data_IF_898787853767
#
_entry.id   IF_898787853767
#
_cell.length_a   1.000
_cell.length_b   1.000
_cell.length_c   1.000
_cell.angle_alpha   90.00
_cell.angle_beta   90.00
_cell.angle_gamma   90.00
#
_symmetry.space_group_name_H-M   'P 1'
#
loop_
_entity.id
_entity.type
_entity.pdbx_description
1 polymer ?
#
# COMPACT_ATOMS: atom_id res chain seq x y z
N UNK A 1 -1.68 -4.69 -28.94
CA UNK A 1 -1.47 -5.75 -27.93
C UNK A 1 -1.88 -5.89 -26.70
N UNK A 2 -2.84 -6.82 -26.26
CA UNK A 2 -3.35 -6.31 -24.85
C UNK A 2 -2.62 -7.36 -24.56
N UNK A 3 -1.64 -6.69 -23.40
CA UNK A 3 -0.72 -7.37 -22.60
C UNK A 3 -1.50 -7.26 -21.50
N UNK A 4 -1.19 -8.80 -20.69
CA UNK A 4 -1.72 -8.84 -19.08
C UNK A 4 -1.15 -7.94 -18.33
N UNK A 5 -1.54 -7.49 -17.31
CA UNK A 5 -1.05 -6.46 -16.09
C UNK A 5 -0.44 -7.00 -15.25
N UNK A 6 0.97 -6.46 -15.10
CA UNK A 6 2.01 -6.85 -13.86
C UNK A 6 1.32 -6.28 -12.99
N UNK A 7 1.67 -7.51 -11.82
CA UNK A 7 1.42 -7.42 -10.32
C UNK A 7 2.78 -6.70 -9.71
N UNK A 8 3.51 -5.71 -9.06
CA UNK A 8 3.95 -5.45 -8.42
C UNK A 8 3.63 -5.39 -6.93
N UNK A 9 3.82 -6.05 -6.32
CA UNK A 9 4.66 -5.68 -4.91
C UNK A 9 5.29 -4.77 -4.54
N UNK A 10 4.98 -3.74 -3.47
CA UNK A 10 5.78 -2.88 -3.10
C UNK A 10 5.76 -2.59 -1.80
N UNK A 11 6.96 -2.48 -1.09
CA UNK A 11 6.92 -2.51 0.67
C UNK A 11 8.10 -3.08 1.34
N UNK A 12 8.57 -3.03 2.21
CA UNK A 12 9.20 -3.41 3.14
C UNK A 12 10.07 -1.76 3.22
N UNK A 13 11.43 -2.02 2.95
CA UNK A 13 12.45 -1.22 2.76
C UNK A 13 12.49 -0.22 1.68
N UNK A 14 11.85 -0.88 0.70
CA UNK A 14 11.71 0.45 -0.55
C UNK A 14 10.72 1.95 -0.51
N UNK A 15 9.78 1.13 0.78
CA UNK A 15 8.53 1.84 0.85
C UNK A 15 9.22 3.61 2.19
N UNK A 16 10.34 2.78 3.09
CA UNK A 16 10.42 3.57 3.88
C UNK A 16 11.93 4.26 3.88
N UNK A 17 12.29 4.11 2.69
CA UNK A 17 13.44 5.53 2.06
C UNK A 17 12.99 6.16 1.23
N UNK A 18 13.04 7.54 1.14
CA UNK A 18 12.22 8.54 0.48
C UNK A 18 13.06 8.08 -1.25
N UNK A 19 14.67 7.94 -1.32
CA UNK A 19 15.21 7.86 -2.59
C UNK A 19 15.13 6.41 -3.27
N UNK A 20 14.59 5.17 -2.46
CA UNK A 20 14.22 4.21 -3.10
C UNK A 20 12.89 3.99 -3.86
N UNK A 21 11.65 4.88 -3.03
CA UNK A 21 10.43 5.29 -3.44
C UNK A 21 10.47 6.42 -4.79
N UNK A 22 11.36 6.82 -4.64
CA UNK A 22 11.43 7.89 -6.15
C UNK A 22 12.26 7.23 -7.85
N UNK A 23 12.96 6.45 -6.77
CA UNK A 23 13.40 5.81 -8.16
C UNK A 23 12.33 4.29 -8.54
N UNK A 24 11.77 3.90 -8.14
CA UNK A 24 10.90 3.11 -8.14
C UNK A 24 10.01 4.03 -8.81
N UNK A 25 9.15 5.08 -8.90
CA UNK A 25 7.68 5.65 -9.12
C UNK A 25 9.10 6.57 -10.72
N UNK A 26 10.00 6.58 -10.99
CA UNK A 26 10.78 6.87 -12.07
C UNK A 26 10.70 5.78 -12.66
N UNK A 27 11.00 4.46 -12.46
CA UNK A 27 11.31 3.30 -12.91
C UNK A 27 9.93 2.97 -13.86
N UNK A 28 8.74 3.09 -12.95
CA UNK A 28 7.22 2.85 -12.97
C UNK A 28 6.50 3.64 -14.14
N UNK A 29 7.22 4.81 -14.18
CA UNK A 29 6.74 6.01 -15.63
C UNK A 29 7.64 5.94 -17.04
N UNK A 30 8.38 4.87 -16.63
CA UNK A 30 9.34 4.57 -17.74
C UNK A 30 8.67 3.47 -18.78
N UNK A 31 8.01 2.37 -17.80
CA UNK A 31 7.70 1.19 -18.34
C UNK A 31 6.09 1.57 -18.50
N UNK A 32 5.26 2.15 -17.98
CA UNK A 32 4.00 2.81 -18.93
C UNK A 32 4.63 3.58 -19.92
N UNK A 33 5.24 4.47 -20.06
CA UNK A 33 5.68 4.98 -21.17
C UNK A 33 5.47 3.92 -22.12
N UNK A 34 6.16 3.03 -21.85
CA UNK A 34 6.73 2.01 -22.97
C UNK A 34 5.15 1.21 -23.64
N UNK A 35 3.89 1.69 -22.81
CA UNK A 35 2.37 0.39 -23.34
C UNK A 35 2.80 -0.41 -21.90
N UNK A 36 3.13 -0.52 -21.06
CA UNK A 36 3.44 -1.45 -19.72
C UNK A 36 2.16 -1.22 -18.97
N UNK A 37 1.12 -2.18 -18.19
CA UNK A 37 0.08 -1.99 -17.30
C UNK A 37 0.18 -2.38 -16.04
N UNK A 38 -0.30 -2.03 -15.06
CA UNK A 38 0.46 -2.59 -13.85
C UNK A 38 -0.58 -2.06 -12.83
N UNK A 39 -0.03 -3.17 -11.64
CA UNK A 39 -1.25 -3.37 -10.38
C UNK A 39 -0.33 -2.83 -9.12
N UNK A 40 -0.18 -2.43 -8.36
CA UNK A 40 0.96 -1.92 -7.83
C UNK A 40 -0.08 -2.57 -6.30
N UNK A 41 0.65 -3.75 -5.83
CA UNK A 41 0.21 -4.04 -4.08
C UNK A 41 1.11 -3.31 -2.95
N UNK A 42 1.17 -2.23 -1.99
CA UNK A 42 1.58 -2.23 -0.87
C UNK A 42 1.01 -2.65 0.14
N UNK A 43 2.16 -2.25 1.09
CA UNK A 43 2.09 -2.88 2.38
C UNK A 43 2.29 -1.40 3.42
N UNK A 44 2.32 -1.64 4.43
CA UNK A 44 2.24 -0.18 5.78
C UNK A 44 2.76 -0.94 6.97
N UNK A 45 2.87 -2.10 7.78
CA UNK A 45 3.12 -2.43 8.43
C UNK A 45 4.09 -1.45 9.23
N UNK A 46 5.31 -0.81 9.36
CA UNK A 46 5.83 0.12 10.00
C UNK A 46 5.03 1.24 10.14
N UNK A 47 4.19 1.71 9.59
CA UNK A 47 2.97 2.67 9.62
C UNK A 47 2.17 2.58 10.18
N UNK A 48 1.52 1.32 10.12
CA UNK A 48 0.68 1.01 11.17
C UNK A 48 0.86 0.96 12.43
N UNK A 49 2.06 0.71 12.96
CA UNK A 49 3.31 -0.10 13.92
C UNK A 49 3.42 2.06 14.23
N UNK A 50 3.16 2.33 13.82
CA UNK A 50 3.63 4.21 14.47
C UNK A 50 2.35 4.86 14.36
N UNK A 51 1.40 4.18 14.07
CA UNK A 51 -0.13 4.82 14.42
C UNK A 51 -0.20 4.68 15.70
N UNK A 52 -0.53 3.37 16.04
CA UNK A 52 -0.71 2.48 16.83
C UNK A 52 0.02 2.86 18.43
N UNK A 53 1.07 3.37 18.04
CA UNK A 53 2.05 3.48 19.49
C UNK A 53 1.44 4.92 19.70
N UNK A 54 1.34 6.44 18.69
CA UNK A 54 1.14 7.47 18.62
C UNK A 54 -0.21 7.69 19.74
N UNK A 55 -1.24 6.48 19.24
CA UNK A 55 -2.46 6.05 20.24
C UNK A 55 -2.54 5.81 21.09
N UNK A 56 -1.29 5.03 21.88
CA UNK A 56 -1.11 4.33 22.71
C UNK A 56 -1.93 3.09 22.68
N UNK A 57 -1.68 2.07 21.19
CA UNK A 57 -2.85 1.25 21.54
C UNK A 57 -1.18 -0.07 20.87
N UNK A 58 -1.43 -1.21 22.51
CA UNK A 58 -0.85 -1.69 21.67
C UNK A 58 -0.64 -3.03 20.78
N UNK A 59 0.27 -3.02 19.85
CA UNK A 59 0.36 -4.28 19.36
C UNK A 59 0.74 -5.31 19.11
N UNK A 60 0.21 -6.19 19.26
CA UNK A 60 0.23 -7.81 19.53
C UNK A 60 0.69 -8.76 17.83
N UNK A 61 1.64 -9.42 18.26
CA UNK A 61 1.69 -10.94 16.95
C UNK A 61 1.88 -11.99 17.12
N UNK A 62 1.18 -12.83 16.49
CA UNK A 62 1.21 -14.49 16.60
C UNK A 62 1.26 -14.94 15.14
N UNK A 63 2.83 -15.79 15.79
CA UNK A 63 3.64 -16.07 13.96
C UNK A 63 3.68 -15.61 12.63
N UNK A 64 3.95 -14.17 13.04
CA UNK A 64 3.95 -13.10 12.12
C UNK A 64 2.93 -12.43 11.77
N UNK A 65 1.52 -12.54 12.55
CA UNK A 65 0.40 -11.68 11.81
C UNK A 65 0.08 -11.00 12.99
N UNK A 66 -0.26 -9.79 12.77
CA UNK A 66 -1.28 -8.74 13.70
C UNK A 66 -2.08 -9.43 14.35
N UNK A 67 -2.50 -9.53 15.68
CA UNK A 67 -3.54 -9.30 16.38
C UNK A 67 -4.84 -8.26 16.40
N UNK A 68 -5.38 -8.33 15.26
CA UNK A 68 -6.30 -7.14 15.08
C UNK A 68 -7.80 -7.00 15.88
N UNK A 69 -8.03 -6.67 16.72
CA UNK A 69 -9.28 -6.27 17.35
C UNK A 69 -9.29 -4.64 16.49
N UNK A 70 -10.41 -4.08 17.05
CA UNK A 70 -11.76 -3.66 16.40
C UNK A 70 -10.81 -2.04 16.43
N UNK A 71 -10.41 -1.45 17.64
CA UNK A 71 -9.83 -0.11 17.42
C UNK A 71 -7.97 -0.41 16.92
N UNK A 72 -7.78 -1.47 16.66
CA UNK A 72 -6.88 -1.86 15.49
C UNK A 72 -6.57 -1.83 13.72
N UNK A 73 -8.26 -2.40 14.07
CA UNK A 73 -8.62 -2.88 12.67
C UNK A 73 -9.06 -1.22 12.42
N UNK A 74 -9.40 -0.18 13.03
CA UNK A 74 -9.82 1.25 12.49
C UNK A 74 -8.67 1.75 11.96
N UNK A 75 -7.55 1.73 12.76
CA UNK A 75 -5.98 2.37 12.97
C UNK A 75 -5.57 1.66 11.49
N UNK A 76 -5.84 0.53 11.57
CA UNK A 76 -4.79 -0.27 10.19
C UNK A 76 -5.48 0.03 8.42
N UNK A 77 -7.14 0.43 8.76
CA UNK A 77 -7.72 1.07 7.94
C UNK A 77 -7.29 2.55 7.29
N UNK A 78 -7.55 3.29 8.44
CA UNK A 78 -7.11 4.58 8.02
C UNK A 78 -5.60 4.62 7.87
N UNK A 79 -4.43 3.97 8.10
CA UNK A 79 -2.82 4.17 7.73
C UNK A 79 -2.97 3.25 6.24
N UNK A 80 -3.61 2.07 5.98
CA UNK A 80 -3.14 1.44 4.11
C UNK A 80 -4.44 2.03 3.35
N UNK A 81 -5.49 2.26 3.50
CA UNK A 81 -6.30 2.74 2.48
C UNK A 81 -6.21 4.21 2.72
N UNK A 82 -5.73 4.85 3.79
CA UNK A 82 -5.78 6.01 3.90
C UNK A 82 -4.31 7.22 3.38
N UNK A 83 -3.61 6.92 4.23
CA UNK A 83 -2.33 7.44 4.25
C UNK A 83 -1.01 6.77 3.23
N UNK A 84 -1.31 5.64 3.60
CA UNK A 84 -0.19 4.84 2.43
C UNK A 84 -0.68 4.70 1.02
N UNK A 85 -1.90 4.30 0.93
CA UNK A 85 -2.30 4.44 -0.60
C UNK A 85 -2.55 5.75 -1.17
N UNK A 86 -2.74 6.76 -0.27
CA UNK A 86 -2.99 7.98 -1.35
C UNK A 86 -1.40 8.74 -1.48
N UNK A 87 -0.21 8.36 -0.16
CA UNK A 87 1.13 8.71 -0.43
C UNK A 87 1.56 7.68 -1.96
N UNK A 88 1.33 6.75 -1.87
CA UNK A 88 1.54 6.13 -3.06
C UNK A 88 1.04 6.41 -4.18
N UNK A 89 -0.20 6.92 -4.65
CA UNK A 89 -1.05 7.72 -5.32
C UNK A 89 -0.26 9.05 -5.74
N UNK A 90 0.27 9.85 -4.78
CA UNK A 90 0.96 11.20 -4.82
C UNK A 90 1.95 11.00 -5.22
N UNK A 91 3.03 9.93 -4.55
CA UNK A 91 3.97 9.80 -5.56
C UNK A 91 4.56 9.22 -7.10
N UNK A 92 3.51 8.24 -7.41
CA UNK A 92 3.14 7.99 -8.43
C UNK A 92 2.92 10.02 -9.74
N UNK A 93 1.79 10.49 -9.22
CA UNK A 93 1.39 11.75 -9.64
C UNK A 93 2.39 12.62 -10.41
N UNK A 94 3.29 12.53 -9.05
CA UNK A 94 4.59 13.72 -9.13
C UNK A 94 5.83 13.23 -10.55
N UNK A 95 5.34 11.99 -10.92
CA UNK A 95 6.26 11.71 -12.14
C UNK A 95 5.49 11.18 -13.43
N UNK A 96 4.45 11.96 -13.19
CA UNK A 96 3.33 11.90 -14.33
C UNK A 96 2.33 10.86 -14.67
N UNK A 97 2.33 9.64 -13.79
CA UNK A 97 1.64 8.32 -13.64
C UNK A 97 0.29 8.96 -13.36
N UNK A 98 -1.04 8.73 -14.07
CA UNK A 98 -2.14 8.81 -13.53
C UNK A 98 -2.28 7.07 -13.21
N UNK A 99 -2.90 7.11 -11.61
CA UNK A 99 -3.34 6.05 -11.08
C UNK A 99 -4.75 6.24 -10.42
N UNK A 100 -5.25 5.37 -9.50
CA UNK A 100 -6.25 5.45 -9.07
C UNK A 100 -5.67 4.39 -7.57
N UNK A 101 -6.22 4.85 -6.33
CA UNK A 101 -5.92 4.27 -5.17
C UNK A 101 -7.06 3.67 -4.51
N UNK A 102 -7.20 1.86 -4.44
CA UNK A 102 -8.58 1.69 -3.80
C UNK A 102 -7.34 0.35 -2.95
N UNK A 103 -8.74 0.20 -1.94
CA UNK A 103 -8.65 -1.06 -0.83
C UNK A 103 -9.65 -2.23 -1.54
N UNK A 104 -9.25 -3.38 -0.84
CA UNK A 104 -10.33 -4.98 -1.01
C UNK A 104 -11.42 -4.87 -0.55
N UNK A 105 -12.03 -3.22 0.27
CA UNK A 105 -13.27 -3.09 0.25
C UNK A 105 -13.90 -2.27 -0.53
N UNK A 106 -13.56 -1.38 -1.51
CA UNK A 106 -13.77 -0.90 -2.78
C UNK A 106 -14.47 -2.43 -3.74
N UNK A 107 -15.81 -1.52 -4.23
CA UNK A 107 -16.50 -2.52 -4.61
C UNK A 107 -16.50 -4.02 -4.08
N UNK A 108 -16.25 -4.39 -3.21
CA UNK A 108 -16.42 -5.56 -2.67
C UNK A 108 -15.05 -6.47 -3.09
N UNK A 109 -14.19 -6.26 -3.39
CA UNK A 109 -13.09 -6.74 -4.34
C UNK A 109 -12.79 -7.96 -3.31
N UNK A 110 -12.39 -8.17 -1.91
CA UNK A 110 -12.25 -9.13 -1.09
C UNK A 110 -13.16 -8.84 0.16
N UNK A 111 -13.55 -10.54 0.33
CA UNK A 111 -14.36 -10.63 1.70
C UNK A 111 -13.16 -11.23 2.31
N UNK A 112 -13.46 -11.03 4.01
CA UNK A 112 -12.32 -11.50 5.25
C UNK A 112 -13.61 -12.51 6.14
N UNK A 113 -13.31 -13.42 6.19
CA UNK A 113 -14.44 -14.49 7.29
C UNK A 113 -12.93 -14.94 7.72
N UNK A 114 -13.54 -15.02 9.39
CA UNK A 114 -13.25 -15.12 10.80
C UNK A 114 -12.80 -16.74 10.62
N UNK A 115 -11.51 -17.30 10.76
CA UNK A 115 -11.35 -18.64 11.20
C UNK A 115 -11.69 -19.19 12.14
#
# INVERSE_FOLDING_TARGET
MDSAPVVIKYGGHAMTVPELGRAFAEDMSGLVHEGGRFIVVHGGGPQISALLKRLSIESHFVDGLRVTDDATMEAVEMVLAGQVNKAVVGLFEGYGLSCCGISGRDGGLLKAVVE
#
